data_IF_001322839410
#
_entry.id   IF_001322839410
#
_cell.length_a   1.000
_cell.length_b   1.000
_cell.length_c   1.000
_cell.angle_alpha   90.00
_cell.angle_beta   90.00
_cell.angle_gamma   90.00
#
_symmetry.space_group_name_H-M   'P 1'
#
loop_
_entity.id
_entity.type
_entity.pdbx_description
1 polymer ?
#
# COMPACT_ATOMS: atom_id res chain seq x y z
N UNK A 1 36.48 4.57 9.29
CA UNK A 1 35.40 4.84 8.66
C UNK A 1 33.98 4.94 8.81
N UNK A 2 33.57 6.13 8.97
CA UNK A 2 32.20 5.79 10.18
C UNK A 2 31.43 6.37 9.12
N UNK A 3 30.38 5.78 9.31
CA UNK A 3 29.05 5.60 8.39
C UNK A 3 28.26 6.75 8.94
N UNK A 4 28.01 8.05 8.82
CA UNK A 4 27.39 9.10 9.17
C UNK A 4 25.74 8.59 9.11
N UNK A 5 25.52 8.36 10.19
CA UNK A 5 23.87 8.38 10.57
C UNK A 5 23.30 9.65 10.14
N UNK A 6 22.49 10.07 9.42
CA UNK A 6 21.86 11.23 8.67
C UNK A 6 20.50 11.46 9.92
N UNK A 7 21.50 12.42 10.86
CA UNK A 7 20.03 12.44 11.97
C UNK A 7 19.12 13.25 11.62
N UNK A 8 17.78 12.60 11.17
CA UNK A 8 16.73 13.24 10.25
C UNK A 8 16.39 14.73 12.09
N UNK A 9 16.33 15.93 11.83
CA UNK A 9 16.22 16.69 12.41
C UNK A 9 15.28 17.23 12.59
N UNK A 10 14.40 16.93 14.28
CA UNK A 10 12.95 16.69 14.93
C UNK A 10 12.86 17.73 15.31
N UNK A 11 11.81 18.25 14.64
CA UNK A 11 10.72 19.73 14.44
C UNK A 11 11.17 20.24 15.86
N UNK A 12 11.63 19.12 17.08
CA UNK A 12 11.68 20.30 18.20
C UNK A 12 13.13 20.37 18.32
N UNK A 13 13.81 20.41 17.51
CA UNK A 13 15.12 20.88 17.82
C UNK A 13 15.04 21.96 16.59
N UNK A 14 14.47 21.66 15.83
CA UNK A 14 14.21 22.91 14.67
C UNK A 14 13.28 24.36 15.61
N UNK A 15 12.35 24.04 15.98
CA UNK A 15 11.71 25.07 17.21
C UNK A 15 12.91 25.61 18.15
N UNK A 16 13.31 24.65 18.46
CA UNK A 16 14.61 25.51 19.38
C UNK A 16 15.70 26.37 19.02
N UNK A 17 16.07 25.60 17.88
CA UNK A 17 17.16 26.31 17.07
C UNK A 17 16.54 27.60 16.29
N UNK A 18 15.18 27.42 16.05
CA UNK A 18 13.92 29.26 15.57
C UNK A 18 13.87 30.31 16.73
N UNK A 19 13.55 29.46 17.46
CA UNK A 19 13.80 30.33 19.38
C UNK A 19 15.16 30.97 19.45
N UNK A 20 16.10 30.78 19.23
CA UNK A 20 17.78 31.23 19.96
C UNK A 20 18.55 32.27 18.95
N UNK A 21 17.62 32.15 17.17
CA UNK A 21 18.32 33.08 16.41
C UNK A 21 16.73 34.54 16.27
N UNK A 22 15.70 33.83 16.52
CA UNK A 22 14.47 35.33 16.95
C UNK A 22 15.12 36.10 18.47
N UNK A 23 15.81 36.64 19.14
CA UNK A 23 16.14 37.17 19.89
C UNK A 23 15.52 38.07 20.45
N UNK A 24 14.42 39.14 20.09
CA UNK A 24 13.79 40.41 20.22
C UNK A 24 12.28 40.65 19.47
N UNK A 25 12.25 39.37 19.02
CA UNK A 25 10.17 39.15 18.93
C UNK A 25 9.48 38.70 20.09
N UNK A 26 9.03 39.99 20.63
CA UNK A 26 8.36 39.41 22.07
C UNK A 26 7.06 38.84 21.73
N UNK A 27 6.79 38.24 20.95
CA UNK A 27 5.55 37.81 20.25
C UNK A 27 6.08 36.00 20.14
N UNK A 28 5.30 35.31 20.52
CA UNK A 28 5.23 33.39 20.13
C UNK A 28 6.20 32.85 20.22
N UNK A 29 6.17 32.05 21.38
CA UNK A 29 7.01 30.78 21.37
C UNK A 29 6.93 29.69 20.33
N UNK A 30 7.54 29.94 19.37
CA UNK A 30 6.94 28.75 18.18
C UNK A 30 6.82 27.29 18.67
N UNK A 31 5.39 26.90 18.98
CA UNK A 31 5.57 25.52 19.11
C UNK A 31 5.46 24.52 18.04
N UNK A 32 5.60 23.29 18.25
CA UNK A 32 6.09 22.55 17.15
C UNK A 32 4.99 22.42 15.75
N UNK A 33 3.62 22.80 16.91
CA UNK A 33 2.93 22.95 15.86
C UNK A 33 2.99 24.03 14.69
N UNK A 34 3.16 24.86 15.02
CA UNK A 34 2.97 26.18 14.34
C UNK A 34 4.47 25.80 13.27
N UNK A 35 5.53 25.56 13.78
CA UNK A 35 6.46 25.12 12.79
C UNK A 35 5.94 23.87 11.99
N UNK A 36 5.14 23.41 11.73
CA UNK A 36 4.54 21.79 11.22
C UNK A 36 3.45 22.60 10.30
N UNK A 37 2.84 23.70 10.68
CA UNK A 37 2.20 24.23 9.86
C UNK A 37 2.50 25.48 8.74
N UNK A 38 3.69 26.09 9.17
CA UNK A 38 4.63 27.05 8.31
C UNK A 38 5.16 25.91 7.27
N UNK A 39 5.63 24.75 7.53
CA UNK A 39 6.63 24.30 6.79
C UNK A 39 5.39 23.68 5.55
N UNK A 40 4.37 23.28 5.85
CA UNK A 40 3.27 22.88 5.24
C UNK A 40 1.85 23.80 3.90
N UNK A 41 2.51 24.63 4.52
CA UNK A 41 1.93 25.98 3.32
C UNK A 41 2.65 26.31 2.26
N UNK A 42 2.03 25.49 1.17
CA UNK A 42 2.65 26.19 -0.31
C UNK A 42 2.67 27.73 -0.87
N UNK A 43 1.63 28.42 -0.19
CA UNK A 43 2.31 30.04 -0.52
C UNK A 43 3.60 30.40 0.07
N UNK A 44 4.72 29.41 0.77
CA UNK A 44 5.91 30.04 0.55
C UNK A 44 6.80 29.51 -0.69
N UNK A 45 6.54 28.47 -1.41
CA UNK A 45 7.07 28.06 -2.66
C UNK A 45 6.33 28.14 -3.68
N UNK A 46 5.24 27.74 -4.09
CA UNK A 46 4.31 28.14 -4.88
C UNK A 46 3.35 29.22 -5.53
N UNK A 47 3.51 30.25 -4.11
CA UNK A 47 2.89 31.26 -4.10
C UNK A 47 0.92 31.20 -3.91
N UNK A 48 0.89 29.83 -3.80
CA UNK A 48 -0.71 29.57 -3.36
C UNK A 48 -1.37 29.79 -2.29
N UNK A 49 -2.34 31.09 -2.19
CA UNK A 49 -3.20 30.85 -0.88
C UNK A 49 -4.37 30.45 -1.32
N UNK A 50 -5.22 29.75 -0.22
CA UNK A 50 -6.22 29.46 -0.30
C UNK A 50 -7.24 30.24 0.78
N UNK A 51 -8.51 30.88 0.47
CA UNK A 51 -10.03 31.95 0.67
C UNK A 51 -11.10 30.90 0.38
N UNK A 52 -11.02 29.97 1.71
CA UNK A 52 -12.29 29.73 1.56
C UNK A 52 -12.16 28.46 0.08
N UNK A 53 -13.08 28.64 -0.70
CA UNK A 53 -12.92 27.76 -1.78
C UNK A 53 -13.18 28.48 -3.09
N UNK A 54 -11.56 29.42 -2.78
CA UNK A 54 -10.86 29.77 -4.03
C UNK A 54 -9.82 30.04 -3.62
N UNK A 55 -8.49 29.88 -4.52
CA UNK A 55 -7.49 29.77 -5.11
C UNK A 55 -6.65 30.79 -5.73
N UNK A 56 -5.87 31.49 -4.97
CA UNK A 56 -5.35 32.80 -5.75
C UNK A 56 -3.52 32.33 -5.20
N UNK A 57 -3.00 32.70 -6.88
CA UNK A 57 -2.22 32.47 -7.24
C UNK A 57 -0.87 33.89 -6.92
N UNK A 58 -0.37 33.87 -6.40
CA UNK A 58 0.93 34.98 -6.48
C UNK A 58 2.58 34.57 -6.35
N UNK A 59 2.79 34.43 -7.40
CA UNK A 59 4.21 33.62 -7.60
C UNK A 59 5.68 34.78 -7.01
N UNK A 60 5.14 36.12 -6.82
CA UNK A 60 5.66 36.94 -6.22
C UNK A 60 6.03 37.03 -5.35
N UNK A 61 5.59 35.87 -4.02
CA UNK A 61 5.27 36.19 -3.01
C UNK A 61 6.11 34.86 -2.81
N UNK A 62 6.89 34.05 -3.59
CA UNK A 62 7.65 33.04 -3.41
C UNK A 62 8.51 33.27 -2.64
N UNK A 63 8.87 32.57 -1.61
CA UNK A 63 10.22 32.75 -0.30
C UNK A 63 11.34 31.59 -0.49
N UNK A 64 10.51 30.63 -1.12
CA UNK A 64 11.43 29.30 -0.60
C UNK A 64 11.21 28.58 -1.89
N UNK A 65 12.53 27.78 -2.78
CA UNK A 65 13.04 27.08 -3.91
C UNK A 65 11.64 25.91 -3.91
N UNK A 66 10.97 25.67 -5.07
CA UNK A 66 9.82 24.73 -4.86
C UNK A 66 10.54 23.15 -4.57
N UNK A 67 11.71 22.68 -5.05
CA UNK A 67 12.52 21.81 -5.02
C UNK A 67 12.67 21.59 -3.40
N UNK A 68 13.29 22.87 -3.09
CA UNK A 68 13.78 22.32 -1.44
C UNK A 68 12.24 22.21 -0.83
N UNK A 69 11.31 22.75 -1.03
CA UNK A 69 10.21 22.27 -0.41
C UNK A 69 9.66 20.85 0.00
N UNK A 70 9.42 20.71 -1.48
CA UNK A 70 9.49 19.23 -1.38
C UNK A 70 10.16 18.30 -0.61
N UNK A 71 11.35 18.57 -0.98
CA UNK A 71 12.30 17.35 -0.06
C UNK A 71 11.85 17.55 1.26
N UNK A 72 11.35 19.10 1.52
CA UNK A 72 11.20 19.37 3.29
C UNK A 72 9.84 18.54 3.52
N UNK A 73 8.88 18.07 2.68
CA UNK A 73 7.71 17.28 2.76
C UNK A 73 7.66 16.14 2.77
N UNK A 74 8.84 15.61 1.79
CA UNK A 74 9.55 13.74 1.67
C UNK A 74 10.24 13.67 3.12
N UNK A 75 11.21 14.64 3.53
CA UNK A 75 11.52 14.18 4.99
C UNK A 75 10.54 14.39 6.02
N UNK A 76 9.32 15.24 6.34
CA UNK A 76 8.58 15.11 7.22
C UNK A 76 7.29 13.82 7.20
N UNK A 77 7.14 13.68 5.89
CA UNK A 77 6.07 12.11 5.62
C UNK A 77 7.13 10.55 6.08
N UNK A 78 7.84 10.82 5.63
CA UNK A 78 9.47 9.76 5.60
C UNK A 78 9.86 9.74 7.87
N UNK A 79 9.55 11.27 8.17
CA UNK A 79 9.88 11.29 9.57
C UNK A 79 8.77 10.74 10.39
N UNK A 80 7.61 11.13 9.94
CA UNK A 80 6.45 10.39 10.56
C UNK A 80 6.24 9.35 10.50
N UNK A 81 6.78 8.84 9.43
CA UNK A 81 6.48 7.56 9.11
C UNK A 81 7.63 6.73 9.55
N UNK A 82 9.13 6.82 10.01
CA UNK A 82 10.52 6.66 10.83
C UNK A 82 9.78 7.08 12.24
N UNK A 83 8.89 7.82 12.67
CA UNK A 83 8.96 8.38 14.24
C UNK A 83 7.98 6.69 14.94
N UNK A 84 8.91 5.79 14.79
CA UNK A 84 8.63 5.20 16.02
C UNK A 84 8.32 5.77 17.15
N UNK A 85 7.23 5.94 17.58
CA UNK A 85 6.87 6.73 19.09
C UNK A 85 7.38 5.69 20.25
N UNK A 86 8.65 6.79 20.49
CA UNK A 86 9.35 6.00 22.00
C UNK A 86 7.87 5.28 22.79
N UNK A 87 7.18 4.19 22.71
CA UNK A 87 6.33 3.87 23.51
C UNK A 87 7.08 3.59 25.08
N UNK A 88 6.07 3.95 26.49
CA UNK A 88 6.25 3.85 27.51
C UNK A 88 5.89 2.00 27.42
N UNK A 89 5.14 2.12 26.51
CA UNK A 89 5.00 0.19 26.83
C UNK A 89 5.45 -0.66 25.66
N UNK A 90 5.43 -1.61 25.38
CA UNK A 90 6.10 -2.65 24.37
C UNK A 90 4.18 -3.54 24.24
N UNK A 91 3.89 -2.45 23.04
CA UNK A 91 2.38 -3.57 22.68
C UNK A 91 2.72 -4.06 21.15
N UNK A 92 3.02 -5.24 20.88
CA UNK A 92 2.94 -5.66 19.54
C UNK A 92 1.94 -5.66 18.55
N UNK A 93 0.81 -5.70 18.97
CA UNK A 93 -0.13 -6.18 17.68
C UNK A 93 -0.47 -4.32 17.75
N UNK A 94 -0.04 -3.26 18.03
CA UNK A 94 -1.11 -1.63 17.97
C UNK A 94 -0.49 -1.85 16.12
N UNK A 95 -1.74 -1.58 15.91
CA UNK A 95 -1.55 -0.96 14.28
C UNK A 95 -2.12 -2.34 13.54
N UNK A 96 -2.00 -3.70 14.00
CA UNK A 96 -2.57 -4.59 13.47
C UNK A 96 -4.06 -5.73 13.39
N UNK A 97 -4.26 -4.80 14.75
CA UNK A 97 -5.24 -5.15 15.61
C UNK A 97 -6.58 -4.15 16.02
N UNK A 98 -7.88 -4.68 14.79
CA UNK A 98 -9.65 -4.23 14.81
C UNK A 98 -10.34 -4.84 15.61
N UNK A 99 -11.04 -3.66 16.16
CA UNK A 99 -12.45 -4.31 17.04
C UNK A 99 -13.33 -5.33 16.56
N UNK A 100 -14.39 -5.71 16.90
CA UNK A 100 -15.75 -5.98 15.89
C UNK A 100 -16.28 -4.75 15.62
N UNK A 101 -16.31 -3.72 16.19
CA UNK A 101 -17.10 -2.49 15.82
C UNK A 101 -16.28 -1.74 14.63
N UNK A 102 -15.10 -2.44 13.85
CA UNK A 102 -14.41 -2.33 12.58
C UNK A 102 -13.27 -0.72 13.09
N UNK A 103 -13.16 -0.66 14.03
CA UNK A 103 -12.39 0.42 14.73
C UNK A 103 -10.89 0.12 14.97
N UNK A 104 -9.99 0.44 14.58
CA UNK A 104 -8.59 0.29 15.44
C UNK A 104 -8.43 0.18 17.14
N UNK A 105 -7.75 -0.99 17.24
CA UNK A 105 -7.57 -0.93 18.61
C UNK A 105 -6.04 -0.19 19.01
N UNK A 106 -6.35 -0.09 20.59
CA UNK A 106 -4.78 1.04 21.11
C UNK A 106 -4.34 0.20 22.71
N UNK A 107 -3.45 0.24 22.52
CA UNK A 107 -2.86 -0.24 24.03
C UNK A 107 -3.08 1.26 25.17
N UNK A 108 -3.18 0.41 26.20
CA UNK A 108 -3.96 0.49 27.70
C UNK A 108 -3.26 0.18 28.84
N UNK A 109 -2.72 0.65 29.62
CA UNK A 109 -2.22 0.65 30.79
C UNK A 109 -3.00 0.86 32.21
N UNK A 110 -3.37 -0.23 32.81
CA UNK A 110 -4.21 0.05 34.43
C UNK A 110 -3.52 -0.46 34.99
N UNK A 111 -3.66 -0.69 36.22
CA UNK A 111 -3.17 -0.69 37.70
C UNK A 111 -1.71 0.52 38.07
N UNK A 112 -1.60 0.18 38.94
CA UNK A 112 -0.51 1.33 40.01
C UNK A 112 1.05 0.93 39.12
N UNK A 113 1.90 2.62 39.49
CA UNK A 113 2.41 2.27 38.57
C UNK A 113 4.16 1.04 38.61
N UNK A 114 4.01 0.81 39.60
CA UNK A 114 4.90 -0.73 40.30
C UNK A 114 4.09 -2.19 39.59
N UNK A 115 2.34 -2.38 39.25
CA UNK A 115 2.45 -2.88 38.75
C UNK A 115 1.09 -2.95 37.41
N UNK A 116 1.76 -2.59 36.70
CA UNK A 116 0.94 -2.16 35.29
C UNK A 116 0.50 -3.25 34.57
N UNK A 117 -0.87 -3.86 34.60
CA UNK A 117 -1.27 -4.19 33.45
C UNK A 117 -1.76 -4.03 31.99
N UNK A 118 -1.32 -4.47 30.77
CA UNK A 118 -0.72 -3.95 29.50
C UNK A 118 -2.48 -4.66 28.99
N UNK A 119 -2.89 -3.65 28.51
CA UNK A 119 -4.90 -4.19 27.76
C UNK A 119 -4.63 -3.60 26.07
N UNK A 120 -5.49 -3.98 25.05
CA UNK A 120 -5.53 -3.74 24.19
C UNK A 120 -7.09 -3.09 24.48
N UNK A 121 -7.55 -2.03 23.79
CA UNK A 121 -8.31 -0.94 24.24
C UNK A 121 -9.34 -0.37 22.96
N UNK A 122 -10.79 -0.80 22.51
CA UNK A 122 -11.30 -0.05 21.53
C UNK A 122 -10.99 1.28 21.11
N UNK A 123 -10.47 1.78 20.19
CA UNK A 123 -10.04 3.45 20.28
C UNK A 123 -11.80 4.27 20.31
N UNK A 124 -12.36 3.58 19.34
CA UNK A 124 -13.96 4.61 20.27
C UNK A 124 -14.13 4.50 21.32
N UNK A 125 -14.63 3.37 22.12
CA UNK A 125 -14.65 2.78 22.98
C UNK A 125 -13.86 3.93 24.71
N UNK A 126 -12.65 4.34 23.69
CA UNK A 126 -11.69 5.07 24.62
C UNK A 126 -12.17 6.68 24.58
N UNK A 127 -11.84 6.86 23.27
CA UNK A 127 -12.03 8.20 22.61
C UNK A 127 -13.71 8.84 23.18
N UNK A 128 -14.75 8.32 23.00
CA UNK A 128 -15.82 8.24 23.43
C UNK A 128 -17.15 7.63 23.52
N UNK A 129 -16.57 6.91 25.56
CA UNK A 129 -16.97 6.61 26.52
C UNK A 129 -18.46 6.38 26.31
N UNK A 130 -19.12 7.85 26.55
CA UNK A 130 -20.68 8.23 26.51
C UNK A 130 -21.16 8.14 24.78
N UNK A 131 -20.57 7.72 24.36
CA UNK A 131 -21.65 7.50 23.10
C UNK A 131 -21.24 6.70 22.20
N UNK A 132 -20.58 5.45 22.83
CA UNK A 132 -20.03 4.55 21.91
C UNK A 132 -21.11 3.31 22.24
N UNK A 133 -21.51 2.52 20.83
CA UNK A 133 -22.20 1.70 20.91
C UNK A 133 -21.28 0.06 21.22
N UNK A 134 -20.41 0.44 21.29
CA UNK A 134 -19.07 -0.73 21.05
C UNK A 134 -18.94 -1.15 22.54
N UNK A 135 -19.44 -2.59 22.91
CA UNK A 135 -19.64 -3.75 23.67
C UNK A 135 -18.36 -4.05 23.92
N UNK A 136 -17.08 -4.12 23.26
CA UNK A 136 -16.39 -5.02 23.33
C UNK A 136 -15.27 -4.90 24.52
N UNK A 137 -14.75 -5.88 24.92
CA UNK A 137 -13.99 -6.28 26.37
C UNK A 137 -12.60 -6.18 25.90
N UNK A 138 -11.84 -5.22 26.98
CA UNK A 138 -10.14 -4.79 26.96
C UNK A 138 -10.10 -6.37 26.69
N UNK A 139 -8.85 -6.60 25.76
CA UNK A 139 -7.66 -7.42 25.89
C UNK A 139 -6.75 -7.62 26.43
N UNK A 140 -6.25 -8.53 27.15
CA UNK A 140 -5.06 -8.33 27.76
C UNK A 140 -3.58 -8.82 26.90
N UNK A 141 -2.52 -7.84 27.09
CA UNK A 141 -1.82 -7.91 26.13
C UNK A 141 -0.74 -8.80 26.29
N UNK A 142 -0.34 -9.60 27.62
CA UNK A 142 -0.16 -10.88 27.80
C UNK A 142 -0.64 -11.94 27.66
N UNK A 143 -1.83 -11.89 27.34
CA UNK A 143 -3.06 -13.01 26.17
C UNK A 143 -2.28 -13.44 24.95
N UNK A 144 -3.17 -11.73 24.05
CA UNK A 144 -2.92 -11.51 22.96
C UNK A 144 -1.51 -11.68 22.31
N UNK A 145 -0.84 -11.33 22.69
CA UNK A 145 0.91 -10.79 22.11
C UNK A 145 1.45 -12.33 21.75
N UNK A 146 1.72 -13.31 22.79
CA UNK A 146 2.14 -14.57 22.74
C UNK A 146 1.16 -15.46 21.76
N UNK A 147 -0.45 -15.47 22.02
CA UNK A 147 -1.09 -16.04 21.08
C UNK A 147 -0.88 -15.70 19.52
N UNK A 148 -0.86 -14.36 19.16
CA UNK A 148 -1.01 -14.54 17.53
C UNK A 148 0.90 -14.73 17.16
N UNK A 149 1.31 -14.07 17.85
CA UNK A 149 2.64 -14.77 17.64
C UNK A 149 3.21 -16.08 17.14
N UNK A 150 2.65 -16.96 18.62
CA UNK A 150 2.94 -18.53 18.31
C UNK A 150 1.78 -19.05 17.39
N UNK A 151 0.76 -18.17 16.77
CA UNK A 151 0.42 -18.96 15.56
C UNK A 151 0.58 -18.24 14.57
N UNK A 152 1.39 -17.31 13.81
CA UNK A 152 2.15 -16.85 13.12
C UNK A 152 3.66 -17.97 13.03
N UNK A 153 3.95 -18.29 13.93
CA UNK A 153 5.13 -18.88 14.09
C UNK A 153 4.87 -20.19 13.45
N UNK A 154 3.36 -21.03 14.34
CA UNK A 154 2.79 -22.39 13.55
C UNK A 154 2.82 -22.46 12.05
N UNK A 155 1.99 -21.26 12.04
CA UNK A 155 1.85 -20.75 10.23
C UNK A 155 3.39 -21.16 8.82
N UNK A 156 4.35 -19.87 10.14
CA UNK A 156 5.41 -20.13 8.85
C UNK A 156 5.99 -21.15 9.08
N UNK A 157 6.24 -22.29 10.03
CA UNK A 157 7.14 -23.21 10.60
C UNK A 157 6.33 -24.93 10.20
N UNK A 158 5.01 -24.66 10.30
CA UNK A 158 4.31 -25.92 9.52
C UNK A 158 4.08 -25.94 7.91
N UNK A 159 4.55 -26.98 7.39
CA UNK A 159 4.54 -27.33 6.03
C UNK A 159 3.20 -27.02 5.52
N UNK A 160 2.44 -28.18 6.27
CA UNK A 160 1.22 -28.04 5.92
C UNK A 160 0.05 -26.78 6.02
N UNK A 161 0.67 -25.84 6.94
CA UNK A 161 -0.10 -25.04 7.08
C UNK A 161 0.03 -23.74 5.88
N UNK A 162 1.89 -23.60 5.46
CA UNK A 162 2.21 -22.98 4.51
C UNK A 162 1.81 -23.67 3.25
N UNK A 163 1.45 -24.75 2.92
CA UNK A 163 0.94 -25.40 1.64
C UNK A 163 -0.68 -24.91 1.29
N UNK A 164 -1.66 -24.99 2.29
CA UNK A 164 -3.26 -24.59 2.09
C UNK A 164 -2.70 -23.36 1.90
N UNK A 165 -2.42 -22.49 2.52
CA UNK A 165 -2.24 -20.46 2.32
C UNK A 165 -1.90 -20.05 1.01
N UNK A 166 -0.68 -21.13 0.37
CA UNK A 166 -0.68 -21.33 -0.90
C UNK A 166 -1.40 -21.47 -2.03
N UNK A 167 -2.05 -22.87 -1.90
CA UNK A 167 -3.18 -23.00 -2.48
C UNK A 167 -4.98 -22.25 -2.67
N UNK A 168 -5.09 -21.82 -1.28
CA UNK A 168 -5.90 -20.71 -1.21
C UNK A 168 -5.67 -19.13 -2.35
N UNK A 169 -3.84 -19.08 -2.42
CA UNK A 169 -3.61 -17.92 -3.13
C UNK A 169 -3.70 -18.15 -3.93
N UNK A 170 -3.22 -19.22 -4.72
CA UNK A 170 -3.70 -19.80 -6.25
C UNK A 170 -4.84 -19.83 -6.65
N UNK A 171 -5.97 -19.92 -5.63
CA UNK A 171 -7.63 -20.39 -6.14
C UNK A 171 -8.04 -18.82 -6.19
N UNK A 172 -7.44 -18.50 -5.09
CA UNK A 172 -8.07 -16.63 -5.61
C UNK A 172 -7.62 -15.87 -6.41
N UNK A 173 -6.28 -16.15 -6.62
CA UNK A 173 -5.43 -15.71 -8.22
C UNK A 173 -6.31 -16.27 -9.25
N UNK A 174 -6.54 -17.40 -9.97
CA UNK A 174 -7.59 -18.07 -10.55
C UNK A 174 -8.75 -17.49 -10.70
N UNK A 175 -9.52 -16.90 -9.58
CA UNK A 175 -10.86 -16.53 -9.34
C UNK A 175 -10.58 -14.99 -9.90
N UNK A 176 -9.56 -14.04 -9.74
CA UNK A 176 -9.16 -12.71 -9.86
C UNK A 176 -9.36 -12.73 -11.70
N UNK A 177 -8.23 -13.77 -12.18
CA UNK A 177 -7.54 -14.00 -13.67
C UNK A 177 -9.05 -14.52 -14.42
N UNK A 178 -10.07 -15.10 -13.42
CA UNK A 178 -11.10 -15.90 -14.51
C UNK A 178 -12.23 -14.81 -15.74
N UNK A 179 -11.60 -13.38 -15.32
CA UNK A 179 -12.48 -12.64 -15.75
C UNK A 179 -11.60 -12.34 -17.31
N UNK A 180 -10.14 -12.20 -17.21
CA UNK A 180 -9.67 -12.32 -18.59
C UNK A 180 -9.18 -13.51 -19.14
N UNK A 181 -9.34 -14.49 -18.85
CA UNK A 181 -9.67 -15.78 -19.05
C UNK A 181 -10.87 -15.90 -20.30
N UNK A 182 -11.89 -15.32 -19.41
CA UNK A 182 -13.34 -15.33 -20.47
C UNK A 182 -12.80 -14.53 -21.13
N UNK A 183 -12.60 -13.09 -21.34
CA UNK A 183 -12.17 -11.80 -22.26
C UNK A 183 -11.01 -12.55 -22.99
N UNK A 184 -10.15 -13.66 -23.03
CA UNK A 184 -8.98 -14.36 -23.94
C UNK A 184 -9.90 -14.95 -25.00
N UNK A 185 -11.06 -15.75 -24.49
CA UNK A 185 -11.53 -16.65 -25.06
C UNK A 185 -12.29 -15.96 -26.18
N UNK A 186 -13.39 -14.83 -25.71
CA UNK A 186 -14.19 -13.85 -27.02
C UNK A 186 -12.64 -13.21 -27.67
N UNK A 187 -11.88 -12.67 -27.40
CA UNK A 187 -11.26 -12.15 -28.75
C UNK A 187 -9.99 -12.92 -29.52
N UNK A 188 -10.32 -14.56 -28.83
CA UNK A 188 -9.63 -15.44 -29.42
C UNK A 188 -10.87 -15.83 -30.98
N UNK A 189 -11.94 -16.34 -30.62
CA UNK A 189 -13.10 -16.44 -31.38
C UNK A 189 -13.12 -15.49 -32.17
N UNK A 190 -13.31 -14.01 -31.89
CA UNK A 190 -13.07 -13.01 -32.65
C UNK A 190 -12.30 -12.59 -33.64
N UNK A 191 -11.01 -13.47 -33.40
CA UNK A 191 -9.99 -13.50 -34.27
C UNK A 191 -9.86 -14.41 -35.46
N UNK A 192 -10.36 -15.10 -34.80
CA UNK A 192 -10.79 -16.34 -35.92
C UNK A 192 -11.80 -16.06 -37.11
N UNK A 193 -12.83 -15.33 -36.88
CA UNK A 193 -13.86 -14.79 -37.45
C UNK A 193 -13.64 -13.90 -38.15
N UNK A 194 -12.77 -12.92 -37.91
CA UNK A 194 -11.75 -12.11 -38.32
C UNK A 194 -10.84 -12.15 -39.84
N UNK A 195 -10.39 -13.49 -39.13
CA UNK A 195 -8.89 -13.88 -40.34
C UNK A 195 -9.87 -14.71 -41.68
N UNK A 196 -11.37 -15.36 -40.90
CA UNK A 196 -11.69 -15.69 -42.27
C UNK A 196 -12.47 -14.62 -43.41
N UNK A 197 -13.25 -13.68 -42.34
CA UNK A 197 -13.36 -12.59 -43.17
C UNK A 197 -12.00 -12.10 -44.17
N UNK A 198 -10.93 -11.73 -43.90
CA UNK A 198 -10.06 -11.19 -44.19
C UNK A 198 -9.42 -12.31 -45.57
N UNK A 199 -9.67 -13.74 -45.20
CA UNK A 199 -8.98 -14.45 -46.29
C UNK A 199 -10.41 -14.77 -47.19
N UNK A 200 -11.53 -14.25 -47.23
CA UNK A 200 -13.19 -14.08 -48.13
C UNK A 200 -12.81 -12.93 -48.80
N UNK A 201 -12.31 -12.09 -48.27
CA UNK A 201 -12.17 -10.28 -49.22
C UNK A 201 -10.80 -11.14 -49.57
N UNK A 202 -9.96 -11.21 -49.94
CA UNK A 202 -8.15 -11.69 -50.20
C UNK A 202 -8.65 -11.96 -51.57
N UNK A 203 -9.41 -13.79 -51.39
CA UNK A 203 -10.20 -14.25 -52.23
C UNK A 203 -10.84 -13.69 -53.28
N UNK A 204 -12.33 -12.69 -53.12
CA UNK A 204 -12.98 -11.96 -53.64
C UNK A 204 -12.36 -10.90 -54.61
N UNK A 205 -11.18 -10.41 -54.29
CA UNK A 205 -10.38 -9.38 -54.45
C UNK A 205 -9.84 -10.13 -55.83
N UNK A 206 -9.16 -11.34 -55.74
CA UNK A 206 -8.10 -11.92 -56.66
C UNK A 206 -8.59 -12.00 -58.25
N UNK A 207 -10.12 -12.45 -57.55
CA UNK A 207 -11.09 -12.53 -58.81
C UNK A 207 -11.68 -11.45 -59.54
N UNK A 208 -11.54 -10.28 -59.09
CA UNK A 208 -12.29 -8.99 -59.50
C UNK A 208 -11.40 -8.25 -60.62
N UNK A 209 -12.65 -7.58 -61.51
CA UNK A 209 -12.12 -7.02 -62.76
C UNK A 209 -12.15 -5.23 -62.80
N UNK A 210 -13.31 -5.52 -62.41
CA UNK A 210 -13.98 -4.00 -62.11
C UNK A 210 -12.82 -2.90 -60.81
N UNK A 211 -12.23 -2.15 -61.30
CA UNK A 211 -11.37 -1.10 -61.18
C UNK A 211 -11.73 -0.33 -59.70
N UNK A 212 -13.05 0.13 -59.65
CA UNK A 212 -14.45 0.78 -58.39
C UNK A 212 -14.50 -0.43 -57.66
N UNK A 213 -14.93 -1.22 -57.68
CA UNK A 213 -15.26 -2.60 -56.37
C UNK A 213 -13.75 -3.00 -56.12
N UNK A 214 -12.57 -3.19 -56.97
CA UNK A 214 -11.57 -3.88 -56.57
C UNK A 214 -10.80 -2.71 -55.39
N UNK A 215 -10.83 -1.19 -55.51
CA UNK A 215 -10.56 -0.30 -54.62
C UNK A 215 -11.38 -0.48 -53.43
N UNK A 216 -12.81 -0.59 -53.90
CA UNK A 216 -13.78 -0.95 -52.23
C UNK A 216 -13.22 -1.99 -51.81
N UNK A 217 -13.24 -3.21 -52.34
CA UNK A 217 -12.43 -4.56 -51.46
C UNK A 217 -10.78 -4.30 -51.01
N UNK A 218 -10.00 -3.31 -51.36
CA UNK A 218 -9.09 -3.10 -50.98
C UNK A 218 -9.23 -2.30 -49.24
N UNK A 219 -9.86 -1.45 -49.61
CA UNK A 219 -10.62 -0.49 -48.31
C UNK A 219 -10.64 -1.65 -47.10
N UNK A 220 -12.00 -2.20 -47.47
CA UNK A 220 -12.55 -2.91 -46.67
C UNK A 220 -11.30 -3.72 -46.18
N UNK A 221 -10.69 -4.84 -46.93
CA UNK A 221 -9.21 -5.44 -46.81
C UNK A 221 -8.37 -4.81 -45.27
N UNK A 222 -8.33 -3.58 -45.93
CA UNK A 222 -7.40 -2.84 -44.59
C UNK A 222 -8.05 -2.83 -43.53
N UNK A 223 -9.65 -2.42 -43.17
CA UNK A 223 -9.99 -2.00 -42.17
C UNK A 223 -9.93 -3.40 -41.72
N UNK A 224 -10.24 -4.64 -42.28
CA UNK A 224 -10.05 -6.00 -41.47
C UNK A 224 -9.02 -6.37 -40.98
N UNK A 225 -7.57 -6.19 -41.91
CA UNK A 225 -6.69 -6.46 -41.03
C UNK A 225 -6.14 -5.18 -40.15
N UNK A 226 -6.53 -4.34 -39.82
CA UNK A 226 -6.26 -3.36 -38.71
C UNK A 226 -7.21 -4.22 -37.53
N UNK A 227 -8.35 -4.36 -37.88
CA UNK A 227 -9.21 -5.28 -36.86
C UNK A 227 -8.30 -6.23 -36.17
N UNK A 228 -8.19 -7.15 -36.95
CA UNK A 228 -6.69 -8.67 -36.85
C UNK A 228 -5.47 -7.94 -36.03
N UNK A 229 -5.08 -7.12 -36.60
CA UNK A 229 -3.81 -6.74 -35.40
C UNK A 229 -3.80 -5.87 -33.98
N UNK A 230 -5.19 -5.70 -34.10
CA UNK A 230 -5.70 -4.79 -32.38
C UNK A 230 -5.95 -5.98 -32.08
N UNK A 231 -6.66 -7.16 -32.26
CA UNK A 231 -6.92 -7.82 -31.62
C UNK A 231 -6.04 -9.18 -31.65
N UNK A 232 -5.06 -9.19 -32.51
CA UNK A 232 -3.46 -9.52 -31.57
C UNK A 232 -2.77 -9.41 -30.29
N UNK A 233 -2.89 -8.22 -30.62
CA UNK A 233 -2.04 -7.19 -30.01
C UNK A 233 -2.70 -7.92 -28.71
N UNK A 234 -4.35 -7.20 -28.36
CA UNK A 234 -4.64 -7.64 -27.38
C UNK A 234 -5.06 -9.44 -26.74
N UNK A 235 -4.63 -9.98 -27.62
CA UNK A 235 -4.69 -11.43 -27.19
C UNK A 235 -3.39 -12.06 -26.60
N UNK A 236 -2.35 -11.18 -27.04
CA UNK A 236 -1.27 -11.40 -26.28
C UNK A 236 -0.86 -10.31 -25.10
N UNK A 237 -1.63 -9.29 -25.24
CA UNK A 237 -1.31 -8.75 -23.98
C UNK A 237 -1.88 -9.43 -22.62
N UNK A 238 -3.42 -10.22 -23.18
CA UNK A 238 -3.82 -11.13 -22.07
C UNK A 238 -3.27 -12.27 -21.62
N UNK A 239 -2.75 -12.80 -22.55
CA UNK A 239 -1.85 -14.08 -22.36
C UNK A 239 -0.77 -13.61 -21.42
N UNK A 240 -0.09 -12.29 -21.75
CA UNK A 240 0.53 -11.99 -21.00
C UNK A 240 0.48 -11.78 -19.60
N UNK A 241 -0.52 -11.07 -19.21
CA UNK A 241 -1.26 -11.32 -18.21
C UNK A 241 -1.67 -12.63 -17.56
N UNK A 242 -2.08 -12.97 -17.60
CA UNK A 242 -2.65 -14.53 -17.41
C UNK A 242 -1.34 -15.20 -17.10
N UNK A 243 -0.25 -15.59 -17.98
CA UNK A 243 0.97 -16.27 -17.36
C UNK A 243 1.86 -15.76 -16.64
N UNK A 244 1.94 -14.30 -16.05
CA UNK A 244 2.10 -13.37 -15.19
C UNK A 244 1.68 -13.13 -13.84
N UNK A 245 0.33 -13.69 -13.87
CA UNK A 245 -0.46 -13.58 -12.51
C UNK A 245 -0.79 -15.19 -12.00
N UNK A 246 -0.08 -16.25 -12.61
CA UNK A 246 0.05 -17.74 -11.99
C UNK A 246 1.32 -17.63 -11.57
N UNK A 247 1.20 -18.10 -9.83
CA UNK A 247 2.12 -18.42 -9.51
C UNK A 247 3.11 -19.53 -9.72
N UNK A 248 4.15 -19.75 -9.70
CA UNK A 248 5.22 -20.83 -10.43
C UNK A 248 5.19 -21.81 -9.13
N UNK A 249 5.59 -22.91 -9.49
CA UNK A 249 6.66 -24.09 -8.72
C UNK A 249 7.70 -23.25 -7.78
N UNK A 250 8.79 -22.60 -8.97
CA UNK A 250 9.69 -21.95 -8.52
C UNK A 250 9.49 -20.94 -7.37
N UNK A 251 8.09 -20.22 -7.22
CA UNK A 251 8.46 -19.19 -6.72
C UNK A 251 7.70 -19.87 -5.52
N UNK A 252 6.79 -20.99 -5.37
CA UNK A 252 6.31 -21.61 -4.27
C UNK A 252 6.94 -22.09 -3.20
N UNK A 253 8.66 -22.95 -4.21
CA UNK A 253 9.61 -23.41 -3.49
C UNK A 253 10.49 -22.14 -2.70
N UNK A 254 10.71 -21.23 -3.22
CA UNK A 254 11.26 -20.46 -3.04
C UNK A 254 10.36 -19.13 -1.48
N UNK A 255 8.98 -19.65 -1.52
CA UNK A 255 8.67 -19.00 -0.71
C UNK A 255 8.49 -19.93 0.83
N UNK A 256 8.07 -21.42 1.10
CA UNK A 256 8.37 -22.19 1.67
C UNK A 256 10.40 -22.09 2.79
N UNK A 257 11.29 -21.76 1.45
CA UNK A 257 12.81 -21.48 2.09
C UNK A 257 13.14 -20.64 2.41
N UNK A 258 12.24 -19.36 2.31
CA UNK A 258 11.85 -18.53 3.14
C UNK A 258 11.26 -18.30 4.10
N UNK A 259 10.54 -19.14 4.74
CA UNK A 259 9.17 -19.20 5.78
C UNK A 259 10.04 -19.75 6.68
N UNK A 260 10.84 -21.08 6.07
CA UNK A 260 12.08 -22.16 7.08
C UNK A 260 12.91 -21.30 7.47
N UNK A 261 13.54 -20.58 6.58
CA UNK A 261 15.05 -19.62 6.91
C UNK A 261 14.43 -18.43 8.01
N UNK A 262 13.12 -18.06 7.82
CA UNK A 262 12.43 -16.91 8.87
C UNK A 262 12.39 -17.86 10.17
N UNK A 263 11.52 -18.94 10.21
CA UNK A 263 11.12 -19.48 11.13
C UNK A 263 12.86 -19.70 12.14
N UNK A 264 13.68 -20.05 11.65
CA UNK A 264 14.80 -21.02 11.99
C UNK A 264 15.83 -19.56 13.08
N UNK A 265 15.84 -18.28 12.28
CA UNK A 265 16.32 -17.24 12.60
C UNK A 265 15.53 -16.24 13.88
N UNK A 266 13.95 -16.93 13.96
CA UNK A 266 13.03 -15.95 15.13
C UNK A 266 13.10 -16.71 16.26
N UNK A 267 13.50 -17.53 16.19
CA UNK A 267 13.29 -18.95 17.73
C UNK A 267 13.30 -17.99 18.91
N UNK A 268 14.02 -16.60 18.99
CA UNK A 268 14.90 -15.75 19.90
C UNK A 268 14.15 -14.50 19.08
N UNK A 269 13.37 -14.20 18.73
CA UNK A 269 13.26 -12.60 18.23
C UNK A 269 12.54 -11.38 19.14
N UNK A 270 13.86 -10.56 18.92
CA UNK A 270 13.80 -9.33 19.85
C UNK A 270 12.07 -8.63 19.55
N UNK A 271 11.81 -8.02 20.34
CA UNK A 271 10.04 -7.25 20.05
C UNK A 271 9.80 -6.12 18.99
N UNK A 272 11.34 -5.55 18.73
CA UNK A 272 11.67 -4.82 17.30
C UNK A 272 11.29 -5.53 15.87
N UNK A 273 12.32 -7.12 16.20
CA UNK A 273 11.97 -7.85 15.21
C UNK A 273 10.92 -8.86 14.24
N UNK A 274 10.04 -8.83 15.91
CA UNK A 274 8.38 -9.41 16.03
C UNK A 274 7.51 -8.39 15.10
N UNK A 275 7.87 -7.41 15.33
CA UNK A 275 6.95 -6.20 14.89
C UNK A 275 7.64 -5.58 13.74
N UNK A 276 8.66 -6.03 13.12
CA UNK A 276 9.20 -5.97 11.66
C UNK A 276 8.77 -7.02 10.76
N UNK A 277 8.68 -8.11 11.60
CA UNK A 277 7.70 -9.28 10.69
C UNK A 277 6.00 -9.30 10.35
N UNK A 278 5.67 -8.51 11.57
CA UNK A 278 4.04 -8.30 11.81
C UNK A 278 3.70 -6.95 10.63
N UNK A 279 5.00 -6.00 10.30
CA UNK A 279 4.56 -5.04 9.50
C UNK A 279 4.43 -5.79 7.87
N UNK A 280 6.03 -6.23 7.74
CA UNK A 280 6.10 -7.39 6.34
C UNK A 280 5.20 -7.93 5.72
N UNK A 281 4.61 -8.77 6.67
CA UNK A 281 3.48 -9.61 6.53
C UNK A 281 2.16 -9.08 6.39
N UNK A 282 2.07 -7.90 6.82
CA UNK A 282 0.51 -6.79 7.08
C UNK A 282 -0.19 -7.88 7.67
N UNK A 283 -0.26 -8.39 8.84
CA UNK A 283 -1.09 -9.01 9.57
C UNK A 283 -1.67 -8.27 10.47
N UNK A 284 -3.01 -8.74 9.93
CA UNK A 284 -4.29 -8.29 10.93
C UNK A 284 -4.96 -8.88 11.62
N UNK A 285 -5.36 -8.65 12.58
CA UNK A 285 -6.17 -9.32 13.86
C UNK A 285 -7.27 -8.93 13.75
N UNK A 286 -8.51 -9.56 14.14
CA UNK A 286 -9.94 -9.11 14.07
C UNK A 286 -10.25 -9.69 15.28
N UNK A 287 -10.92 -9.07 16.15
CA UNK A 287 -11.49 -9.29 17.17
C UNK A 287 -13.23 -10.16 17.24
N UNK A 288 -13.33 -11.58 17.53
CA UNK A 288 -14.79 -11.61 17.03
C UNK A 288 -15.13 -12.30 18.23
#
# INVERSE_FOLDING_TARGET
>A
MANGRVMGTRLTVIAKKAKAVMRGLSCMRLRRGTVRCILKRRAYAYGEFHYGAHTVILPELTIVDPHLFELAQRRMTEGRARAVKERKYDYLLVGHMRCTCGRNVSGTALGPPHRRHLYYDCNTKRNQRHMTTCKEKQTRADAADPLVWDWLMGLLGNEENLDRGLNQLAEQQEIELQPQAARLAIVVDLLTETERKVKRLATAFADEQDDMIAAALRGEMKTAARERDALIAERDSLRARLAAGKMTEAERKAIKELAAEVNRKLGKATFAQKRALLHMLDVQVKLE
#
